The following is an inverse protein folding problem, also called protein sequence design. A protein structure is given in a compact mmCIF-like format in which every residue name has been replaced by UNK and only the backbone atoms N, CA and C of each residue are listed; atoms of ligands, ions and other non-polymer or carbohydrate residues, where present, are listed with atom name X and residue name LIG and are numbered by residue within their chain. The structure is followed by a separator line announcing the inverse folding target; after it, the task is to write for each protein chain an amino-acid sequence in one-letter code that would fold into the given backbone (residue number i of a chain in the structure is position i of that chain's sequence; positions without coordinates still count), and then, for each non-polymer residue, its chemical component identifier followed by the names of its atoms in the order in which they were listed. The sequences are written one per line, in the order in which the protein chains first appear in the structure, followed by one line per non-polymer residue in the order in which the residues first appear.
data_IF_574315112072
#
_entry.id   IF_574315112072
#
_cell.length_a   1.000
_cell.length_b   1.000
_cell.length_c   1.000
_cell.angle_alpha   90.00
_cell.angle_beta   90.00
_cell.angle_gamma   90.00
#
_symmetry.space_group_name_H-M   'P 1'
#
loop_
_entity.id
_entity.type
_entity.pdbx_description
1 polymer ?
#
# COMPACT_ATOMS: atom_id res chain seq x y z
N UNK A 1 -16.86 54.52 47.75
CA UNK A 1 -16.74 52.91 48.16
C UNK A 1 -17.00 51.82 47.32
N UNK A 2 -16.38 51.52 46.51
CA UNK A 2 -15.09 50.20 46.27
C UNK A 2 -15.93 49.06 45.51
N UNK A 3 -15.72 48.26 44.81
CA UNK A 3 -14.78 48.58 43.82
C UNK A 3 -14.95 47.17 42.90
N UNK A 4 -14.90 47.61 41.45
CA UNK A 4 -14.61 46.55 40.33
C UNK A 4 -13.31 46.21 40.47
N UNK A 5 -13.12 44.85 40.36
CA UNK A 5 -12.21 43.99 39.99
C UNK A 5 -12.22 42.94 38.73
N UNK A 6 -12.01 43.50 37.96
CA UNK A 6 -10.89 43.44 36.46
C UNK A 6 -10.00 42.51 37.20
N UNK A 7 -10.18 41.30 36.62
CA UNK A 7 -8.59 40.63 36.40
C UNK A 7 -8.23 40.43 34.93
N UNK A 8 -7.74 41.50 34.29
CA UNK A 8 -6.73 41.01 33.52
C UNK A 8 -5.43 40.69 34.14
N UNK A 9 -5.02 39.42 33.85
CA UNK A 9 -3.95 39.14 33.88
C UNK A 9 -2.83 38.79 32.79
N UNK A 10 -2.28 39.68 32.30
CA UNK A 10 -0.88 39.96 31.08
C UNK A 10 0.01 38.78 31.36
N UNK A 11 0.05 38.43 30.02
CA UNK A 11 1.81 37.94 29.85
C UNK A 11 2.89 37.87 30.86
N UNK A 12 2.90 37.26 31.08
CA UNK A 12 4.87 36.71 31.26
C UNK A 12 5.70 35.58 30.71
N UNK A 13 6.22 35.93 28.93
CA UNK A 13 7.10 35.52 28.50
C UNK A 13 8.53 35.44 29.34
N UNK A 14 8.78 34.15 29.42
CA UNK A 14 10.30 34.07 29.93
C UNK A 14 11.22 33.34 29.33
N UNK A 15 11.53 33.66 27.94
CA UNK A 15 12.58 32.75 27.25
C UNK A 15 13.62 32.51 27.55
N UNK A 16 13.75 31.13 28.06
CA UNK A 16 15.62 30.92 27.76
C UNK A 16 15.47 29.91 26.69
N UNK A 17 16.56 30.24 25.40
CA UNK A 17 16.75 29.93 23.90
C UNK A 17 17.17 28.53 24.13
N UNK A 18 16.74 28.14 22.78
CA UNK A 18 17.61 27.03 22.27
C UNK A 18 17.08 25.80 21.21
N UNK A 19 16.15 26.12 20.48
CA UNK A 19 15.38 25.00 19.41
C UNK A 19 14.74 25.80 18.69
N UNK A 20 15.28 25.90 17.39
CA UNK A 20 14.49 26.08 15.89
C UNK A 20 14.13 25.20 15.67
N UNK A 21 13.08 25.05 15.39
CA UNK A 21 11.97 24.30 14.20
C UNK A 21 11.45 22.73 15.22
N UNK A 22 10.34 22.38 15.39
CA UNK A 22 10.11 21.41 14.73
C UNK A 22 8.22 21.85 14.30
N UNK A 23 7.86 21.79 12.95
CA UNK A 23 7.58 20.71 12.80
C UNK A 23 5.97 20.15 13.04
N UNK A 24 5.11 20.50 12.49
CA UNK A 24 3.68 19.61 12.58
C UNK A 24 3.38 18.20 13.34
N UNK A 25 3.76 17.86 14.47
CA UNK A 25 4.27 16.84 14.73
C UNK A 25 3.66 17.43 15.93
N UNK A 26 2.73 15.86 17.16
CA UNK A 26 2.16 15.91 18.32
C UNK A 26 3.39 15.60 19.26
N UNK A 27 3.55 16.84 20.23
CA UNK A 27 4.52 16.77 21.31
C UNK A 27 4.79 15.16 21.93
N UNK A 28 3.87 14.99 22.48
CA UNK A 28 4.08 13.41 23.30
C UNK A 28 4.33 12.40 22.34
N UNK A 29 4.08 12.65 20.66
CA UNK A 29 4.42 11.29 19.60
C UNK A 29 5.67 11.30 19.64
N UNK A 30 5.91 12.84 19.51
CA UNK A 30 7.57 13.22 19.23
C UNK A 30 8.46 12.63 20.26
N UNK A 31 7.95 12.97 21.89
CA UNK A 31 9.03 11.85 22.94
C UNK A 31 8.83 10.47 22.79
N UNK A 32 7.36 10.00 22.50
CA UNK A 32 7.80 8.72 22.28
C UNK A 32 8.53 7.87 21.50
N UNK A 33 8.39 8.65 20.31
CA UNK A 33 9.57 8.22 18.87
C UNK A 33 10.77 8.24 19.60
N UNK A 34 11.04 9.36 19.91
CA UNK A 34 13.08 9.69 20.70
C UNK A 34 13.29 8.32 21.41
N UNK A 35 12.21 7.94 22.42
CA UNK A 35 12.19 6.82 23.57
C UNK A 35 12.37 5.01 22.48
N UNK A 36 11.42 5.33 21.37
CA UNK A 36 11.69 4.11 20.64
C UNK A 36 12.56 4.34 19.93
N UNK A 37 13.87 5.38 19.53
CA UNK A 37 15.02 5.35 19.00
C UNK A 37 15.78 4.79 20.31
N UNK A 38 15.90 5.12 21.29
CA UNK A 38 16.66 4.99 21.93
C UNK A 38 16.99 3.36 22.15
N UNK A 39 15.42 2.76 22.24
CA UNK A 39 15.25 1.74 22.75
C UNK A 39 16.05 0.68 21.92
N UNK A 40 15.49 0.91 20.35
CA UNK A 40 16.16 0.56 19.16
C UNK A 40 17.92 0.21 19.23
N UNK A 41 18.57 1.77 19.06
CA UNK A 41 19.39 1.91 19.72
C UNK A 41 20.61 0.79 20.54
N UNK A 42 19.30 0.54 21.62
CA UNK A 42 19.43 -0.28 22.95
C UNK A 42 19.47 -1.77 22.31
N UNK A 43 19.06 -2.37 21.52
CA UNK A 43 18.53 -3.34 20.43
C UNK A 43 17.21 -4.32 21.71
N UNK A 44 16.62 -2.96 22.63
CA UNK A 44 15.47 -3.73 22.60
C UNK A 44 14.45 -3.32 22.05
N UNK A 45 14.87 -4.19 21.22
CA UNK A 45 13.51 -4.40 19.78
C UNK A 45 11.91 -4.61 20.10
N UNK A 46 11.75 -5.43 21.43
CA UNK A 46 10.25 -5.47 21.46
C UNK A 46 9.65 -4.32 22.28
N UNK A 47 10.73 -3.13 22.94
CA UNK A 47 10.66 -2.29 23.67
C UNK A 47 10.14 -1.07 22.72
N UNK A 48 11.07 -1.17 21.51
CA UNK A 48 10.76 -0.37 20.63
C UNK A 48 9.92 -0.37 19.58
N UNK A 49 9.39 -1.54 19.65
CA UNK A 49 7.81 -2.04 18.86
C UNK A 49 7.14 -1.37 19.96
N UNK A 50 7.02 -1.72 20.67
CA UNK A 50 5.89 -1.51 21.69
C UNK A 50 5.29 0.60 21.95
N UNK A 51 6.49 1.42 22.11
CA UNK A 51 6.52 2.57 22.39
C UNK A 51 6.35 2.99 20.82
N UNK A 52 6.98 2.27 19.63
CA UNK A 52 6.34 2.77 18.40
C UNK A 52 4.67 2.86 18.10
N UNK A 53 4.00 2.18 18.36
CA UNK A 53 3.01 1.73 18.64
C UNK A 53 2.51 2.39 19.11
N UNK A 54 2.68 2.82 20.49
CA UNK A 54 2.25 4.24 21.40
C UNK A 54 1.94 5.38 20.43
N UNK A 55 3.18 5.70 20.01
CA UNK A 55 3.47 7.18 19.07
C UNK A 55 2.32 6.77 17.94
N UNK A 56 2.13 5.97 17.30
CA UNK A 56 1.35 5.88 15.87
C UNK A 56 0.06 6.01 16.62
N UNK A 57 -0.20 5.56 17.81
CA UNK A 57 -1.79 6.28 18.50
C UNK A 57 -1.91 7.59 18.89
N UNK A 58 -0.55 8.22 18.29
CA UNK A 58 -1.22 9.99 18.60
C UNK A 58 -1.05 10.25 17.27
N UNK A 59 -0.37 9.40 16.28
CA UNK A 59 -0.24 9.89 15.00
C UNK A 59 -0.02 9.14 13.77
N UNK A 60 -1.36 8.26 13.93
CA UNK A 60 -1.59 7.39 13.01
C UNK A 60 -1.30 7.17 11.32
N UNK A 61 -0.95 8.54 10.83
CA UNK A 61 -0.44 8.89 9.77
C UNK A 61 0.87 8.79 9.76
N UNK A 62 1.79 9.00 10.73
CA UNK A 62 2.78 9.38 10.02
C UNK A 62 3.88 8.25 9.79
N UNK A 63 4.27 9.02 8.49
CA UNK A 63 4.80 7.77 7.77
C UNK A 63 6.32 7.72 8.22
N UNK A 64 7.27 8.93 8.67
CA UNK A 64 8.13 8.16 9.47
C UNK A 64 8.40 6.89 10.47
N UNK A 65 7.21 7.43 11.15
CA UNK A 65 7.54 6.23 12.59
C UNK A 65 6.86 4.96 12.33
N UNK A 66 6.00 4.86 11.17
CA UNK A 66 5.63 3.63 9.92
C UNK A 66 6.80 2.77 9.67
N UNK A 67 7.69 3.77 8.76
CA UNK A 67 9.03 3.24 8.28
C UNK A 67 10.13 2.62 9.39
N UNK A 68 10.31 3.68 10.31
CA UNK A 68 10.98 3.02 11.44
C UNK A 68 10.48 1.60 11.95
N UNK A 69 9.13 1.51 12.33
CA UNK A 69 8.12 0.29 12.96
C UNK A 69 8.50 -1.34 11.80
N UNK A 70 8.43 -0.86 10.41
CA UNK A 70 8.94 -1.56 9.84
C UNK A 70 10.00 -1.75 9.24
N UNK A 71 11.11 -1.09 9.69
CA UNK A 71 12.50 -1.62 10.07
C UNK A 71 12.94 -2.43 11.16
N UNK A 72 11.91 -2.03 11.87
CA UNK A 72 12.35 -3.10 13.08
C UNK A 72 11.43 -4.48 13.31
N UNK A 73 10.42 -4.03 12.26
CA UNK A 73 10.12 -5.84 12.29
C UNK A 73 10.71 -6.54 11.49
N UNK A 74 11.32 -5.75 10.36
CA UNK A 74 12.45 -6.85 9.33
C UNK A 74 13.86 -7.45 10.57
N UNK A 75 14.38 -6.40 11.42
CA UNK A 75 15.34 -7.14 12.27
C UNK A 75 14.59 -7.74 13.12
N UNK A 76 13.18 -8.44 13.37
CA UNK A 76 12.83 -9.00 13.90
C UNK A 76 12.32 -10.59 13.64
N UNK A 77 12.56 -10.69 12.10
CA UNK A 77 12.34 -11.02 10.95
C UNK A 77 10.34 -11.61 11.15
N UNK A 78 9.73 -10.29 11.42
CA UNK A 78 8.44 -9.97 10.84
C UNK A 78 7.88 -9.11 9.81
N UNK A 79 7.99 -9.85 8.53
CA UNK A 79 8.20 -9.49 7.41
C UNK A 79 7.00 -9.21 7.16
N UNK A 80 5.86 -9.78 7.51
CA UNK A 80 4.49 -9.21 7.11
C UNK A 80 4.10 -7.91 8.07
N UNK A 81 4.48 -7.32 8.98
CA UNK A 81 4.10 -6.57 9.41
C UNK A 81 4.80 -5.69 9.15
N UNK A 82 6.31 -5.72 8.25
CA UNK A 82 7.17 -4.96 8.16
C UNK A 82 6.53 -4.15 6.67
N UNK A 83 5.84 -5.68 6.15
CA UNK A 83 5.55 -5.18 4.44
C UNK A 83 4.42 -4.47 4.86
N UNK A 84 3.20 -4.54 5.56
CA UNK A 84 1.98 -3.58 5.95
C UNK A 84 2.97 -2.18 5.77
N UNK A 85 3.49 -1.50 6.83
CA UNK A 85 3.87 -0.65 7.13
C UNK A 85 4.71 0.18 6.13
N UNK A 86 5.39 -0.62 5.36
CA UNK A 86 6.00 -0.24 3.97
C UNK A 86 5.15 0.41 3.10
N UNK A 87 4.12 -0.49 2.97
CA UNK A 87 3.11 0.16 2.05
C UNK A 87 2.64 1.51 2.20
N UNK A 88 2.40 1.74 3.59
CA UNK A 88 1.30 2.75 4.07
C UNK A 88 2.53 4.05 3.69
N UNK A 89 3.59 3.68 4.11
CA UNK A 89 5.19 4.41 3.49
C UNK A 89 4.57 5.25 2.21
N UNK A 90 4.95 3.85 1.06
CA UNK A 90 5.13 3.96 0.05
C UNK A 90 3.74 4.87 -0.61
N UNK A 91 2.44 4.88 -0.46
CA UNK A 91 1.56 5.31 -0.62
C UNK A 91 1.37 6.50 0.74
N UNK A 92 2.13 6.89 0.88
CA UNK A 92 2.04 8.17 1.94
C UNK A 92 2.19 9.43 1.02
N UNK A 93 1.82 10.46 1.09
CA UNK A 93 2.22 11.73 0.56
C UNK A 93 2.85 13.11 1.20
N UNK A 94 3.70 13.85 0.72
CA UNK A 94 4.08 14.84 1.06
C UNK A 94 2.95 15.92 2.00
N UNK A 95 3.49 16.00 2.78
CA UNK A 95 2.62 17.07 4.11
C UNK A 95 3.15 18.10 4.48
N UNK A 96 2.71 19.22 3.74
CA UNK A 96 2.68 20.69 4.07
C UNK A 96 3.12 21.36 5.91
N UNK A 97 2.33 20.34 6.38
CA UNK A 97 2.39 20.99 7.41
C UNK A 97 3.58 20.45 8.67
N UNK A 98 3.90 18.78 8.13
CA UNK A 98 4.82 18.11 8.55
C UNK A 98 6.86 18.28 8.19
N UNK A 99 6.02 19.84 6.94
CA UNK A 99 7.76 20.73 6.65
C UNK A 99 8.68 19.43 5.95
N UNK A 100 9.45 20.49 5.56
CA UNK A 100 10.44 20.10 4.23
C UNK A 100 11.17 18.61 4.66
N UNK A 101 11.66 19.11 6.00
CA UNK A 101 12.64 17.86 6.31
C UNK A 101 12.01 16.54 6.54
N UNK A 102 10.41 16.27 6.93
CA UNK A 102 9.98 15.42 6.83
C UNK A 102 9.41 14.80 5.64
N UNK A 103 8.89 15.57 4.41
CA UNK A 103 9.05 14.99 3.14
C UNK A 103 10.19 14.74 2.71
N UNK A 104 11.15 15.21 2.87
CA UNK A 104 12.64 14.68 2.20
C UNK A 104 12.80 13.16 2.71
N UNK A 105 12.67 12.93 4.25
CA UNK A 105 13.14 11.87 4.84
C UNK A 105 11.61 10.71 4.13
N UNK A 106 10.37 11.16 3.98
CA UNK A 106 9.41 10.27 3.58
C UNK A 106 9.90 9.99 1.93
N UNK A 107 10.42 10.71 1.41
CA UNK A 107 11.14 10.59 -0.38
C UNK A 107 12.05 9.29 -0.15
N UNK A 108 13.06 10.03 0.66
CA UNK A 108 14.44 8.77 0.95
C UNK A 108 14.12 7.77 1.65
N UNK A 109 12.86 7.45 1.98
CA UNK A 109 12.09 6.05 2.87
C UNK A 109 11.67 5.21 1.45
N UNK A 110 10.37 6.05 0.84
CA UNK A 110 10.34 4.96 -0.20
C UNK A 110 11.19 4.67 -1.65
N UNK A 111 12.24 5.51 -1.52
CA UNK A 111 13.48 4.92 -2.27
C UNK A 111 13.66 3.60 -1.50
N UNK A 112 13.87 3.76 -0.27
CA UNK A 112 14.94 2.35 0.13
C UNK A 112 13.95 1.33 0.40
N UNK A 113 12.29 1.65 0.72
CA UNK A 113 11.18 0.39 0.26
C UNK A 113 11.19 -0.49 -0.65
N UNK A 114 11.69 0.43 -1.80
CA UNK A 114 11.70 -0.30 -3.26
C UNK A 114 13.03 -1.39 -3.42
N UNK A 115 14.35 -1.03 -2.42
CA UNK A 115 15.44 -1.99 -2.51
C UNK A 115 15.08 -3.09 -1.80
N UNK A 116 13.64 -3.18 -0.90
CA UNK A 116 13.51 -4.21 0.17
C UNK A 116 12.81 -5.30 -0.98
N UNK A 117 12.17 -5.10 -2.13
CA UNK A 117 11.01 -5.54 -2.79
C UNK A 117 12.30 -7.26 -3.13
N UNK A 118 13.10 -7.23 -3.49
CA UNK A 118 13.54 -8.81 -3.86
C UNK A 118 13.50 -9.51 -2.21
N UNK A 119 13.43 -9.10 -1.36
CA UNK A 119 14.27 -9.64 0.00
C UNK A 119 12.59 -9.79 0.42
N UNK A 120 11.91 -9.24 0.02
CA UNK A 120 10.58 -9.66 0.23
C UNK A 120 9.94 -11.02 -0.49
N UNK A 121 10.06 -10.61 -1.72
CA UNK A 121 9.60 -11.76 -2.43
C UNK A 121 10.20 -13.15 -2.49
N UNK A 122 11.76 -13.08 -1.74
CA UNK A 122 12.60 -14.28 -1.36
C UNK A 122 11.83 -14.84 -0.18
N UNK A 123 11.31 -13.99 0.73
CA UNK A 123 10.30 -14.77 1.64
C UNK A 123 9.49 -14.84 1.32
N UNK A 124 8.50 -14.15 0.74
CA UNK A 124 7.03 -14.88 -0.06
C UNK A 124 7.56 -16.61 -0.63
N UNK A 125 8.31 -16.09 -1.35
CA UNK A 125 9.37 -17.61 -2.36
C UNK A 125 9.05 -18.86 -1.58
N UNK A 126 9.80 -18.68 0.02
CA UNK A 126 9.83 -19.67 0.88
C UNK A 126 8.76 -20.15 1.55
N UNK A 127 7.75 -19.16 1.51
CA UNK A 127 6.75 -19.71 2.23
C UNK A 127 5.97 -20.09 1.08
N UNK A 128 6.27 -20.00 0.01
CA UNK A 128 5.05 -20.44 -1.02
C UNK A 128 5.81 -21.92 -1.40
N UNK A 129 6.95 -22.32 -1.21
CA UNK A 129 7.95 -23.47 -1.28
C UNK A 129 7.58 -23.77 -0.52
N UNK A 130 6.88 -23.99 1.35
CA UNK A 130 6.97 -24.22 1.97
C UNK A 130 5.31 -24.77 2.32
N UNK A 131 4.38 -24.39 1.10
CA UNK A 131 3.16 -24.73 1.12
C UNK A 131 3.06 -26.07 0.20
N UNK A 132 4.08 -25.99 -0.98
CA UNK A 132 3.89 -27.21 -1.81
C UNK A 132 4.64 -28.18 -0.96
N UNK A 133 5.50 -28.17 0.09
CA UNK A 133 5.88 -29.48 0.63
C UNK A 133 5.02 -30.32 1.94
N UNK A 134 4.02 -29.44 1.56
CA UNK A 134 2.85 -29.73 2.77
C UNK A 134 1.61 -29.71 2.39
N UNK A 135 0.85 -30.17 1.24
CA UNK A 135 -0.34 -29.99 0.81
C UNK A 135 -1.28 -30.78 1.40
N UNK A 136 -0.37 -32.19 1.43
CA UNK A 136 -1.15 -33.59 2.13
C UNK A 136 -1.23 -33.07 4.19
N UNK A 137 -0.98 -32.09 4.25
CA UNK A 137 -1.31 -31.71 6.03
C UNK A 137 -2.60 -31.81 5.98
N UNK A 138 -3.55 -32.35 6.77
CA UNK A 138 -4.99 -32.26 7.49
C UNK A 138 -5.20 -30.38 7.92
N UNK A 139 -4.02 -30.28 8.20
CA UNK A 139 -4.22 -28.80 8.71
C UNK A 139 -4.60 -27.62 7.90
N UNK A 140 -5.27 -27.51 7.18
CA UNK A 140 -6.35 -26.60 5.87
C UNK A 140 -6.04 -25.36 6.46
N UNK A 141 -6.19 -24.97 7.32
CA UNK A 141 -5.61 -23.14 7.80
C UNK A 141 -4.57 -22.90 7.92
N UNK A 142 -3.72 -23.82 8.03
CA UNK A 142 -2.17 -23.31 8.59
C UNK A 142 -1.75 -23.12 6.95
N UNK A 143 -1.99 -23.96 6.36
CA UNK A 143 -1.80 -23.62 4.75
C UNK A 143 -2.16 -22.39 3.98
N UNK A 144 -3.55 -22.65 3.99
CA UNK A 144 -3.67 -21.36 4.26
C UNK A 144 -3.28 -19.69 4.49
N UNK A 145 -3.23 -19.87 6.11
CA UNK A 145 -1.94 -18.87 5.87
C UNK A 145 -0.75 -18.56 5.33
N UNK A 146 -0.66 -19.57 5.11
CA UNK A 146 0.85 -19.91 4.49
C UNK A 146 0.85 -19.19 2.97
N UNK A 147 -0.08 -19.68 2.58
CA UNK A 147 -0.57 -18.53 0.97
C UNK A 147 -0.92 -17.34 0.99
N UNK A 148 -1.61 -16.96 2.31
CA UNK A 148 -1.63 -15.81 2.47
C UNK A 148 -0.42 -15.10 2.77
N UNK A 149 0.25 -16.00 3.36
CA UNK A 149 1.96 -14.82 4.16
C UNK A 149 2.81 -14.95 2.34
N UNK A 150 2.82 -16.13 1.42
CA UNK A 150 3.35 -16.16 0.51
C UNK A 150 2.88 -15.10 -0.54
N UNK A 151 1.65 -14.93 -0.68
CA UNK A 151 1.00 -14.32 -1.51
C UNK A 151 1.38 -12.18 -1.73
N UNK A 152 1.42 -12.25 -0.06
CA UNK A 152 1.34 -10.89 0.74
C UNK A 152 2.39 -10.60 0.74
N UNK A 153 3.93 -11.35 0.67
CA UNK A 153 5.04 -10.86 0.47
C UNK A 153 5.81 -10.85 -1.31
N UNK A 154 5.43 -12.14 -1.54
CA UNK A 154 5.20 -12.29 -3.13
C UNK A 154 4.06 -11.47 -3.94
N UNK A 155 3.85 -10.74 -4.50
CA UNK A 155 2.35 -10.59 -5.12
C UNK A 155 2.66 -10.88 -6.58
N UNK A 156 3.74 -11.32 -7.15
CA UNK A 156 4.12 -11.93 -8.52
C UNK A 156 3.37 -13.17 -8.60
N UNK A 157 3.34 -14.19 -7.02
CA UNK A 157 3.34 -15.77 -7.44
C UNK A 157 1.20 -15.74 -7.27
N UNK A 158 0.55 -14.45 -6.73
CA UNK A 158 -0.60 -14.78 -6.88
C UNK A 158 -1.53 -14.72 -8.37
N UNK A 159 -0.99 -14.07 -9.51
CA UNK A 159 -1.10 -14.42 -10.81
C UNK A 159 -0.65 -15.66 -11.51
N UNK A 160 0.21 -16.30 -11.06
CA UNK A 160 0.60 -17.60 -11.27
C UNK A 160 -0.17 -19.00 -10.98
N UNK A 161 -0.76 -18.64 -9.50
CA UNK A 161 -1.52 -19.66 -8.71
C UNK A 161 -2.62 -19.62 -8.47
N UNK A 162 -3.76 -19.37 -9.61
CA UNK A 162 -5.07 -18.77 -9.24
C UNK A 162 -5.63 -19.98 -8.04
N UNK A 163 -5.53 -21.35 -8.43
CA UNK A 163 -6.10 -22.08 -7.80
C UNK A 163 -5.42 -22.56 -6.26
N UNK A 164 -4.57 -22.59 -6.22
CA UNK A 164 -4.27 -21.85 -4.58
C UNK A 164 -4.52 -20.76 -3.75
N UNK A 165 -4.92 -19.20 -5.14
CA UNK A 165 -5.72 -18.18 -4.54
C UNK A 165 -6.89 -18.53 -3.72
N UNK A 166 -7.58 -19.39 -4.68
CA UNK A 166 -9.09 -20.23 -4.54
C UNK A 166 -9.15 -20.49 -3.36
N UNK A 167 -8.39 -21.80 -3.01
CA UNK A 167 -7.91 -23.01 -2.47
C UNK A 167 -7.74 -22.24 -1.05
N UNK A 168 -7.23 -21.25 -1.33
CA UNK A 168 -6.87 -20.39 0.08
C UNK A 168 -8.00 -19.98 0.87
N UNK A 169 -8.89 -18.92 -0.40
CA UNK A 169 -10.00 -17.80 0.06
C UNK A 169 -11.35 -19.17 0.75
N UNK A 170 -11.43 -20.31 -0.24
CA UNK A 170 -12.55 -21.44 0.73
C UNK A 170 -11.82 -21.63 1.85
N UNK A 171 -11.08 -22.05 2.26
CA UNK A 171 -10.65 -22.46 3.30
C UNK A 171 -10.89 -21.28 4.40
N UNK A 172 -10.32 -20.02 4.45
CA UNK A 172 -10.67 -19.39 4.90
C UNK A 172 -12.10 -18.72 5.16
N UNK A 173 -13.21 -18.88 4.24
CA UNK A 173 -14.52 -18.93 3.88
C UNK A 173 -15.08 -19.74 4.93
N UNK A 174 -14.55 -21.14 4.90
CA UNK A 174 -15.05 -22.35 5.67
C UNK A 174 -14.80 -21.97 7.16
N UNK A 175 -13.71 -21.79 7.64
CA UNK A 175 -12.97 -21.90 8.70
C UNK A 175 -13.73 -20.54 9.69
N UNK A 176 -13.86 -19.42 9.19
CA UNK A 176 -14.54 -18.20 9.38
C UNK A 176 -15.89 -17.95 9.30
N UNK A 177 -16.95 -19.10 8.98
CA UNK A 177 -18.38 -19.17 9.19
C UNK A 177 -19.25 -18.51 9.98
N UNK A 178 -18.77 -18.63 11.20
CA UNK A 178 -18.87 -17.95 12.59
C UNK A 178 -18.63 -16.87 12.64
N UNK A 179 -18.00 -16.16 12.09
CA UNK A 179 -17.51 -14.76 12.49
C UNK A 179 -19.20 -13.97 11.25
N UNK A 180 -19.14 -14.41 10.36
CA UNK A 180 -19.93 -14.05 8.92
C UNK A 180 -21.10 -13.88 9.91
N UNK A 181 -21.29 -15.22 11.05
CA UNK A 181 -22.71 -15.23 11.36
C UNK A 181 -22.84 -14.65 13.09
N UNK A 182 -22.06 -13.70 13.11
CA UNK A 182 -21.83 -12.48 14.00
C UNK A 182 -21.46 -13.59 15.60
N UNK A 183 -21.41 -14.60 15.25
CA UNK A 183 -21.00 -15.20 16.73
C UNK A 183 -19.74 -15.32 17.36
N UNK A 184 -18.66 -15.24 16.51
CA UNK A 184 -17.18 -15.29 17.22
C UNK A 184 -16.54 -14.01 15.97
N UNK A 185 -16.48 -12.88 16.00
CA UNK A 185 -15.44 -11.90 15.55
C UNK A 185 -14.05 -12.47 15.89
N UNK A 186 -13.68 -13.14 14.74
CA UNK A 186 -11.65 -13.06 14.72
C UNK A 186 -10.96 -12.01 13.62
N UNK A 187 -10.94 -11.17 14.51
CA UNK A 187 -10.27 -9.55 13.37
C UNK A 187 -9.21 -10.11 12.21
N UNK A 188 -8.33 -10.69 12.80
CA UNK A 188 -7.06 -10.80 12.00
C UNK A 188 -7.41 -12.08 11.26
N UNK A 189 -7.61 -13.12 11.51
CA UNK A 189 -8.02 -13.91 10.19
C UNK A 189 -9.09 -13.52 9.31
N UNK A 190 -10.12 -12.37 9.60
CA UNK A 190 -10.89 -11.86 8.39
C UNK A 190 -10.05 -10.89 7.93
N UNK A 191 -9.28 -10.07 8.30
CA UNK A 191 -8.62 -9.03 7.88
C UNK A 191 -7.34 -10.18 6.54
N UNK A 192 -6.94 -11.15 7.19
CA UNK A 192 -6.37 -11.55 6.17
C UNK A 192 -7.57 -12.35 4.99
N UNK A 193 -8.67 -13.16 5.15
CA UNK A 193 -9.55 -13.15 4.68
C UNK A 193 -9.99 -11.91 3.86
N UNK A 194 -9.82 -10.61 3.75
CA UNK A 194 -10.16 -9.30 3.07
C UNK A 194 -9.23 -9.12 2.32
N UNK A 195 -8.44 -9.36 2.27
CA UNK A 195 -6.69 -9.25 1.41
C UNK A 195 -6.76 -10.31 0.46
N UNK A 196 -7.07 -11.61 0.55
CA UNK A 196 -7.54 -12.63 0.03
C UNK A 196 -8.62 -12.13 -1.44
N UNK A 197 -9.75 -11.80 -0.88
CA UNK A 197 -10.69 -11.05 -1.58
C UNK A 197 -10.26 -9.89 -2.08
N UNK A 198 -9.82 -9.06 -1.75
CA UNK A 198 -9.09 -7.99 -2.74
C UNK A 198 -8.18 -8.33 -4.15
N UNK A 199 -7.37 -9.53 -3.76
CA UNK A 199 -6.21 -9.83 -4.86
C UNK A 199 -6.91 -10.97 -5.81
N UNK A 200 -8.00 -11.33 -5.57
CA UNK A 200 -9.39 -12.91 -6.16
C UNK A 200 -10.16 -11.33 -6.81
N UNK A 201 -10.05 -10.03 -7.06
CA UNK A 201 -10.88 -9.26 -7.27
C UNK A 201 -12.47 -9.22 -6.67
N UNK A 202 -12.85 -9.78 -5.16
CA UNK A 202 -14.04 -9.85 -4.82
C UNK A 202 -14.19 -8.42 -3.93
N UNK A 203 -14.16 -7.51 -5.00
CA UNK A 203 -13.95 -5.95 -4.21
C UNK A 203 -15.09 -5.75 -3.06
N UNK A 204 -16.41 -6.40 -3.36
CA UNK A 204 -17.63 -5.62 -2.58
C UNK A 204 -17.06 -6.88 -1.10
N UNK A 205 -17.10 -7.87 -1.15
CA UNK A 205 -16.54 -8.87 -0.03
C UNK A 205 -15.59 -8.42 1.25
N UNK A 206 -14.68 -7.87 -0.03
CA UNK A 206 -13.24 -7.33 0.42
C UNK A 206 -13.95 -6.18 1.70
N UNK A 207 -14.51 -4.95 0.97
CA UNK A 207 -15.27 -4.15 1.52
C UNK A 207 -16.02 -4.22 2.77
N UNK A 208 -16.88 -5.47 2.68
CA UNK A 208 -17.88 -5.50 3.73
C UNK A 208 -16.94 -6.12 4.97
N UNK A 209 -15.52 -7.09 4.61
CA UNK A 209 -15.14 -6.84 5.81
C UNK A 209 -14.12 -6.14 6.47
N UNK A 210 -13.55 -5.10 5.88
CA UNK A 210 -13.21 -4.31 6.28
C UNK A 210 -13.97 -3.60 7.10
N UNK A 211 -14.98 -3.21 6.75
CA UNK A 211 -16.53 -2.21 7.41
C UNK A 211 -16.61 -2.43 8.66
N UNK A 212 -17.04 -3.97 8.51
CA UNK A 212 -17.01 -4.60 9.92
C UNK A 212 -16.13 -5.04 10.94
N UNK A 213 -14.86 -4.95 10.27
CA UNK A 213 -13.47 -4.75 11.28
C UNK A 213 -13.33 -3.66 11.82
N UNK A 214 -13.60 -2.56 11.14
CA UNK A 214 -13.75 -0.98 11.63
C UNK A 214 -14.74 -0.89 13.08
N UNK A 215 -16.35 -1.44 13.00
CA UNK A 215 -16.78 -1.84 13.81
C UNK A 215 -16.76 -2.30 14.89
N UNK A 216 -15.31 -2.86 15.29
CA UNK A 216 -14.71 -3.25 16.27
C UNK A 216 -13.56 -2.68 16.73
N UNK A 217 -12.94 -1.61 16.66
CA UNK A 217 -11.60 -1.42 16.50
C UNK A 217 -11.76 -0.05 17.02
N UNK A 218 -10.95 0.33 18.52
CA UNK A 218 -10.49 0.95 19.58
C UNK A 218 -9.47 1.59 19.75
N UNK A 219 -8.53 1.05 18.65
CA UNK A 219 -7.44 1.71 18.77
C UNK A 219 -6.57 2.49 17.46
N UNK A 220 -6.64 3.90 17.73
CA UNK A 220 -6.77 4.66 16.32
C UNK A 220 -5.51 4.63 15.36
N UNK A 221 -4.51 3.54 16.20
CA UNK A 221 -3.64 3.03 14.91
C UNK A 221 -3.52 2.26 14.06
N UNK A 222 -4.66 1.16 14.70
CA UNK A 222 -5.35 -0.15 13.91
C UNK A 222 -6.16 0.62 13.01
N UNK A 223 -6.99 1.49 13.51
CA UNK A 223 -8.43 1.93 12.68
C UNK A 223 -7.71 2.72 11.53
N UNK A 224 -6.66 3.67 11.55
CA UNK A 224 -6.21 3.95 10.50
C UNK A 224 -5.49 2.55 9.32
N UNK A 225 -4.84 1.86 10.12
CA UNK A 225 -4.27 0.98 9.13
C UNK A 225 -5.44 -0.29 8.20
N UNK A 226 -6.79 -0.65 9.03
CA UNK A 226 -7.97 -0.77 8.10
C UNK A 226 -8.61 -0.12 7.42
N UNK A 227 -8.50 1.12 8.09
CA UNK A 227 -9.11 2.08 6.94
C UNK A 227 -8.37 2.96 5.60
N UNK A 228 -6.95 2.85 5.86
CA UNK A 228 -6.16 3.07 4.35
C UNK A 228 -6.15 1.50 3.52
N UNK A 229 -6.30 0.46 3.96
CA UNK A 229 -6.65 -0.76 3.11
C UNK A 229 -8.23 -0.58 2.41
N UNK A 230 -8.82 -0.26 3.47
CA UNK A 230 -10.63 0.22 2.50
C UNK A 230 -10.36 1.37 1.58
N UNK A 231 -9.44 2.09 1.80
CA UNK A 231 -9.62 3.46 0.88
C UNK A 231 -9.09 2.85 -0.21
N UNK A 232 -7.72 2.33 -0.13
CA UNK A 232 -6.87 1.85 -0.97
C UNK A 232 -7.98 0.75 -1.83
N UNK A 233 -8.51 -0.30 -1.31
CA UNK A 233 -9.56 -0.93 -2.18
C UNK A 233 -10.44 0.08 -2.91
N UNK A 234 -11.06 1.04 -2.39
CA UNK A 234 -12.02 1.98 -3.03
C UNK A 234 -11.46 2.64 -4.30
N UNK A 235 -10.10 3.05 -4.06
CA UNK A 235 -9.21 3.68 -4.88
C UNK A 235 -9.39 3.73 -6.17
N UNK A 236 -9.27 4.51 -7.52
CA UNK A 236 -9.70 4.30 -9.11
C UNK A 236 -8.52 3.46 -9.52
N UNK A 237 -9.11 2.47 -10.34
CA UNK A 237 -7.68 1.48 -11.22
C UNK A 237 -6.91 2.45 -11.62
N UNK A 238 -6.78 3.68 -12.05
CA UNK A 238 -6.02 4.90 -12.61
C UNK A 238 -4.84 5.30 -11.02
N UNK A 239 -5.74 5.50 -10.42
CA UNK A 239 -4.78 5.75 -9.25
C UNK A 239 -3.97 4.44 -8.64
N UNK A 240 -4.20 3.28 -8.61
CA UNK A 240 -3.97 2.11 -8.27
C UNK A 240 -2.44 1.99 -9.41
N UNK A 241 -2.74 2.04 -10.66
CA UNK A 241 -1.97 2.48 -11.65
C UNK A 241 -0.85 2.75 -11.56
N UNK A 242 -1.02 4.35 -10.61
CA UNK A 242 -0.24 5.21 -10.66
C UNK A 242 0.97 4.76 -9.81
N UNK A 243 -0.12 3.98 -8.48
CA UNK A 243 0.78 3.53 -6.92
C UNK A 243 1.87 2.52 -7.24
N UNK A 244 1.56 1.60 -7.75
CA UNK A 244 1.89 0.01 -8.43
C UNK A 244 3.07 0.41 -9.39
N UNK A 245 2.75 2.04 -10.28
CA UNK A 245 3.95 2.58 -11.17
C UNK A 245 5.57 2.69 -9.84
N UNK A 246 4.60 3.85 -8.61
CA UNK A 246 5.39 4.30 -8.06
C UNK A 246 6.15 3.39 -7.13
N UNK A 247 5.48 2.26 -6.92
CA UNK A 247 6.11 0.92 -5.88
C UNK A 247 7.34 0.55 -6.83
N UNK A 248 7.31 0.80 -7.90
CA UNK A 248 8.07 -0.58 -8.42
C UNK A 248 7.60 -1.89 -8.77
N UNK A 249 6.12 -1.44 -8.98
CA UNK A 249 5.40 -3.21 -8.43
C UNK A 249 4.21 -3.55 -10.11
N UNK A 250 4.77 -2.40 -10.76
CA UNK A 250 4.20 -2.75 -12.05
C UNK A 250 4.09 -3.82 -12.88
N UNK A 251 3.36 -4.48 -12.86
CA UNK A 251 3.15 -6.10 -13.82
C UNK A 251 2.72 -6.37 -14.96
N UNK A 252 2.62 -7.30 -15.85
CA UNK A 252 2.63 -7.53 -17.10
C UNK A 252 0.70 -7.32 -17.16
N UNK A 253 0.31 -6.87 -16.02
CA UNK A 253 -1.54 -7.11 -15.98
C UNK A 253 -1.52 -5.27 -15.98
N UNK A 254 -0.47 -4.41 -15.62
CA UNK A 254 -1.06 -3.05 -15.49
C UNK A 254 -0.80 -2.53 -16.74
N UNK A 255 0.14 -3.01 -17.27
CA UNK A 255 0.73 -3.40 -18.78
C UNK A 255 -0.05 -3.45 -19.92
N UNK A 256 -0.84 -4.32 -19.90
CA UNK A 256 -2.01 -4.87 -20.83
C UNK A 256 -3.50 -3.75 -20.16
N UNK A 257 -3.41 -2.86 -18.55
CA UNK A 257 -4.10 -1.90 -18.78
C UNK A 257 -3.96 -0.52 -19.36
N UNK A 258 -2.54 -0.42 -19.45
CA UNK A 258 -2.13 0.91 -20.12
C UNK A 258 -1.88 0.81 -21.24
N UNK A 259 -1.97 -0.36 -22.30
CA UNK A 259 -1.99 -0.76 -23.62
C UNK A 259 -3.28 -0.88 -23.91
N UNK A 260 -4.43 -1.20 -23.11
CA UNK A 260 -5.87 -1.30 -23.54
C UNK A 260 -5.75 -2.77 -23.69
N UNK A 261 -6.90 -3.68 -23.07
CA UNK A 261 -6.99 -4.95 -22.85
C UNK A 261 -6.69 -5.37 -24.75
N UNK A 262 -6.15 -6.33 -25.28
CA UNK A 262 -5.82 -6.83 -26.30
C UNK A 262 -4.96 -7.16 -26.73
N UNK A 263 -3.75 -6.37 -26.20
CA UNK A 263 -2.69 -6.24 -26.61
C UNK A 263 -2.10 -7.99 -27.30
N UNK A 264 -1.89 -8.31 -28.45
CA UNK A 264 -0.87 -9.38 -29.10
C UNK A 264 0.27 -9.86 -27.72
N UNK A 265 0.61 -10.66 -27.64
CA UNK A 265 2.16 -11.17 -26.79
C UNK A 265 3.19 -10.15 -27.06
N UNK A 266 3.23 -8.93 -25.91
CA UNK A 266 4.48 -8.34 -26.32
C UNK A 266 5.35 -9.18 -26.48
N UNK A 267 6.47 -8.59 -27.47
CA UNK A 267 7.86 -9.58 -27.55
C UNK A 267 8.62 -8.52 -26.18
N UNK A 268 9.73 -9.76 -26.32
CA UNK A 268 10.72 -8.88 -25.28
C UNK A 268 11.40 -7.74 -25.31
N UNK A 269 11.63 -7.26 -26.65
CA UNK A 269 12.14 -5.67 -26.96
C UNK A 269 10.91 -5.12 -26.68
N UNK A 270 9.88 -4.86 -27.06
CA UNK A 270 8.97 -4.45 -26.70
C UNK A 270 8.13 -4.14 -25.52
N UNK A 271 8.78 -5.25 -24.26
CA UNK A 271 8.28 -4.69 -22.66
C UNK A 271 9.44 -3.99 -22.65
N UNK A 272 10.77 -3.81 -22.97
CA UNK A 272 11.86 -3.10 -22.46
C UNK A 272 11.73 -1.89 -22.99
N UNK A 273 11.24 -1.54 -24.11
CA UNK A 273 10.93 -0.60 -24.38
C UNK A 273 10.06 0.39 -23.54
N UNK A 274 8.66 -0.49 -22.87
CA UNK A 274 8.03 0.19 -22.48
C UNK A 274 8.28 0.21 -20.76
N UNK A 275 9.02 -0.85 -20.47
CA UNK A 275 9.67 -0.81 -19.09
C UNK A 275 10.61 0.89 -18.99
N UNK A 276 11.61 0.99 -19.91
CA UNK A 276 12.33 2.63 -20.33
C UNK A 276 11.29 4.11 -19.98
N UNK A 277 9.79 3.48 -20.43
CA UNK A 277 9.09 4.43 -20.74
C UNK A 277 8.08 4.32 -19.17
N UNK A 278 8.22 3.34 -18.32
CA UNK A 278 7.55 3.18 -17.01
C UNK A 278 9.04 3.45 -16.04
N UNK A 279 10.13 3.48 -15.88
CA UNK A 279 11.13 4.08 -15.14
C UNK A 279 11.29 5.57 -15.52
N UNK A 280 10.99 6.39 -16.59
CA UNK A 280 10.77 7.81 -16.52
C UNK A 280 9.27 8.23 -15.77
N UNK A 281 8.36 7.38 -16.16
CA UNK A 281 7.36 8.09 -15.29
C UNK A 281 7.13 7.75 -13.65
N UNK A 282 8.05 6.84 -13.58
CA UNK A 282 8.30 6.28 -11.71
C UNK A 282 9.31 7.34 -11.30
N UNK A 283 10.68 7.91 -11.81
CA UNK A 283 10.94 9.73 -10.97
C UNK A 283 10.23 10.86 -11.35
N UNK A 284 9.26 11.00 -12.03
CA UNK A 284 8.06 11.99 -12.46
C UNK A 284 7.55 12.00 -11.16
N UNK A 285 6.52 10.47 -11.07
CA UNK A 285 5.89 10.52 -9.76
C UNK A 285 6.79 10.57 -8.25
N UNK A 286 7.91 10.39 -8.15
CA UNK A 286 8.63 10.89 -7.08
C UNK A 286 8.82 12.34 -6.66
N UNK A 287 8.20 12.86 -7.55
CA UNK A 287 8.41 14.67 -7.37
C UNK A 287 6.66 15.09 -7.57
N UNK A 288 6.06 14.40 -7.83
CA UNK A 288 4.19 14.97 -7.70
C UNK A 288 3.96 14.91 -6.67
N UNK A 289 3.56 16.00 -6.01
CA UNK A 289 2.96 16.59 -5.08
C UNK A 289 1.41 16.77 -4.77
N UNK A 290 0.84 16.98 -6.07
CA UNK A 290 -0.91 16.94 -6.14
C UNK A 290 -1.49 15.51 -6.95
N UNK A 291 -2.90 15.57 -7.15
CA UNK A 291 -2.99 14.03 -7.24
C UNK A 291 -2.94 14.62 -9.51
N UNK A 292 -3.38 16.27 -9.63
CA UNK A 292 -3.23 16.51 -11.00
C UNK A 292 -1.85 16.47 -11.62
N UNK A 293 -0.71 16.29 -10.71
CA UNK A 293 0.78 15.94 -11.28
C UNK A 293 0.78 14.65 -11.62
N UNK A 294 0.16 13.94 -11.07
CA UNK A 294 0.54 12.19 -10.58
C UNK A 294 0.07 11.96 -12.06
N UNK A 295 -1.84 12.49 -11.94
CA UNK A 295 -2.76 12.09 -13.48
C UNK A 295 -2.01 12.91 -14.69
N UNK A 296 -1.44 13.84 -14.43
CA UNK A 296 -0.54 14.24 -15.67
C UNK A 296 1.05 13.36 -16.19
N UNK A 297 1.25 12.75 -15.41
CA UNK A 297 2.39 11.62 -15.84
C UNK A 297 2.04 10.42 -16.35
N UNK A 298 0.09 10.15 -16.29
CA UNK A 298 -0.24 9.08 -16.75
C UNK A 298 -0.73 9.75 -17.84
N UNK A 299 -0.91 10.33 -18.01
CA UNK A 299 -1.37 10.96 -19.32
C UNK A 299 -0.18 11.03 -20.82
N UNK A 300 1.45 11.13 -20.25
CA UNK A 300 1.96 11.43 -20.82
C UNK A 300 2.84 10.05 -21.10
N UNK A 301 2.69 9.27 -19.83
CA UNK A 301 3.06 8.19 -20.63
C UNK A 301 1.77 6.70 -21.97
N UNK A 302 0.69 7.03 -21.56
CA UNK A 302 -0.46 7.45 -22.59
C UNK A 302 -0.35 7.22 -24.18
N UNK A 303 -0.27 8.85 -24.00
CA UNK A 303 0.28 9.08 -25.48
C UNK A 303 1.52 8.97 -25.72
N UNK A 304 2.43 9.04 -24.98
CA UNK A 304 3.65 7.82 -25.38
C UNK A 304 4.00 6.34 -26.34
N UNK A 305 2.72 5.78 -25.62
CA UNK A 305 2.84 4.40 -26.07
C UNK A 305 1.65 4.65 -26.98
N UNK A 306 0.65 5.54 -27.16
CA UNK A 306 -0.14 5.79 -28.47
C UNK A 306 0.83 6.21 -29.92
N UNK A 307 1.90 6.88 -29.34
CA UNK A 307 2.75 7.72 -30.65
C UNK A 307 3.28 6.76 -31.59
N UNK A 308 3.98 5.44 -30.20
CA UNK A 308 4.80 4.47 -30.80
C UNK A 308 3.92 3.58 -31.36
N UNK A 309 3.08 3.00 -31.31
CA UNK A 309 2.20 2.32 -31.46
C UNK A 309 1.59 2.98 -32.74
N UNK A 310 1.07 4.01 -33.36
CA UNK A 310 0.73 4.92 -34.35
C UNK A 310 2.57 4.52 -35.50
N UNK A 311 3.64 4.64 -34.47
CA UNK A 311 4.67 4.37 -35.59
C UNK A 311 5.05 2.93 -35.83
N UNK A 312 4.59 1.74 -35.25
CA UNK A 312 4.81 0.37 -35.36
C UNK A 312 6.29 -0.08 -34.26
N UNK A 313 6.34 1.03 -33.70
CA UNK A 313 7.12 0.30 -32.58
C UNK A 313 6.73 -0.03 -31.51
N UNK A 314 5.63 -0.27 -31.19
CA UNK A 314 5.01 -1.19 -30.42
C UNK A 314 3.76 -1.94 -30.95
N UNK A 315 3.44 -3.21 -30.65
CA UNK A 315 2.24 -3.62 -30.71
C UNK A 315 0.69 -3.26 -31.29
N UNK A 316 0.21 -2.48 -31.72
CA UNK A 316 -1.30 -1.88 -31.61
C UNK A 316 -2.32 -2.25 -31.40
N UNK A 317 -3.54 -1.27 -31.46
CA UNK A 317 -5.31 -2.26 -30.90
C UNK A 317 -6.01 -2.60 -31.53
N UNK A 318 -5.18 -3.50 -33.29
CA UNK A 318 -6.11 -3.38 -33.86
C UNK A 318 -7.15 -4.48 -33.34
N UNK A 319 -6.75 -5.79 -33.13
CA UNK A 319 -7.79 -6.58 -31.81
C UNK A 319 -9.08 -5.91 -31.31
N UNK A 320 -8.28 -5.06 -30.64
CA UNK A 320 -9.16 -3.80 -29.96
C UNK A 320 -10.73 -3.61 -30.43
N UNK A 321 -9.47 -2.84 -31.41
CA UNK A 321 -10.38 -1.46 -32.53
C UNK A 321 -11.33 -2.48 -33.20
N UNK A 322 -11.48 -3.70 -33.84
CA UNK A 322 -12.19 -4.24 -34.43
C UNK A 322 -13.26 -4.86 -33.49
N UNK A 323 -13.00 -5.28 -31.93
CA UNK A 323 -13.99 -5.61 -31.09
C UNK A 323 -14.83 -4.82 -30.76
N UNK A 324 -14.07 -3.34 -30.69
CA UNK A 324 -15.01 -1.88 -30.17
C UNK A 324 -15.75 -1.49 -31.18
N UNK A 325 -15.39 -1.32 -32.39
CA UNK A 325 -16.27 -1.58 -33.75
C UNK A 325 -17.17 -2.62 -34.11
N UNK A 326 -17.13 -3.99 -33.17
CA UNK A 326 -18.10 -4.78 -33.46
C UNK A 326 -18.73 -4.53 -31.83
N UNK A 327 -18.70 -3.73 -30.97
CA UNK A 327 -19.13 -3.40 -29.61
C UNK A 327 -20.35 -1.84 -30.46
N UNK A 328 -19.94 -1.50 -31.50
CA UNK A 328 -20.17 -0.07 -31.48
C UNK A 328 -19.95 1.01 -30.67
N UNK A 329 -18.53 0.83 -29.89
CA UNK A 329 -18.09 1.59 -28.45
C UNK A 329 -16.66 2.29 -29.71
N UNK A 330 -16.74 3.42 -28.96
CA UNK A 330 -15.28 3.99 -29.25
C UNK A 330 -14.25 3.87 -28.20
N UNK A 331 -12.86 4.19 -28.27
CA UNK A 331 -11.67 3.82 -27.49
C UNK A 331 -11.93 5.23 -26.12
N UNK A 332 -13.03 5.78 -26.24
CA UNK A 332 -12.80 7.08 -25.16
C UNK A 332 -13.70 6.05 -24.39
N UNK A 333 -14.79 5.70 -24.73
CA UNK A 333 -15.94 4.94 -23.55
C UNK A 333 -15.32 3.53 -23.63
N UNK A 334 -14.37 2.91 -24.25
CA UNK A 334 -13.67 1.46 -23.43
C UNK A 334 -12.64 2.13 -22.27
N UNK A 335 -11.96 3.88 -22.36
CA UNK A 335 -11.12 3.71 -21.50
C UNK A 335 -11.83 4.35 -20.21
N UNK A 336 -13.28 4.97 -20.35
CA UNK A 336 -13.86 5.34 -19.40
C UNK A 336 -14.35 4.00 -18.67
N UNK A 337 -14.91 3.09 -19.50
CA UNK A 337 -15.64 1.80 -18.63
C UNK A 337 -14.81 1.22 -17.95
N UNK A 338 -13.28 0.97 -18.01
CA UNK A 338 -12.29 0.97 -17.29
C UNK A 338 -11.79 1.70 -16.28
N UNK A 339 -12.29 2.69 -16.21
CA UNK A 339 -11.97 3.64 -15.26
C UNK A 339 -10.71 4.24 -15.41
N UNK A 340 -10.30 4.39 -16.40
CA UNK A 340 -8.45 4.53 -16.99
C UNK A 340 -9.09 6.41 -17.70
#
# INVERSE_FOLDING_TARGET
MSKLRCFLLVVAVSALAGTLWAAGLNPEAAALYGQAEAAYKAKELDKAVGVLVEALKKEPDNAVFRYILGKILMEKGDFLGARENFEIVGRSRPNTEKGAEYNDKLKNFKKKIKTLQDAFNDEGQKKFDLYLKNQDSKKKIQLAVTLYQAFRLNPPLRYKNYDELKTATDIYEEALQKCFQGQEWQKQPMLQLAFLYEIANKKDKAAEVYMRALDYVEDPNEEFVITHKFDYLNRSNKEKLLDTIEAGEFSQKDLEELMGSGTEKVNEEDRKKIDDMISEARSKLENASSEEERESVLEEIKASIIEKQKRGELPGQEKLNEKLKKEGKTMEEYMKEKGL
#
